data_IF_239294656849
#
_entry.id   IF_239294656849
#
_cell.length_a   1.000
_cell.length_b   1.000
_cell.length_c   1.000
_cell.angle_alpha   90.00
_cell.angle_beta   90.00
_cell.angle_gamma   90.00
#
_symmetry.space_group_name_H-M   'P 1'
#
loop_
_entity.id
_entity.type
_entity.pdbx_description
1 polymer ?
#
# COMPACT_ATOMS: atom_id res chain seq x y z
N UNK A 1 14.64 -20.49 16.34
CA UNK A 1 14.57 -20.03 14.83
C UNK A 1 13.29 -19.18 14.81
N UNK A 2 12.22 -19.14 15.77
CA UNK A 2 11.03 -18.62 15.30
C UNK A 2 11.81 -16.34 15.46
N UNK A 3 12.92 -16.12 16.75
CA UNK A 3 13.07 -14.82 17.77
C UNK A 3 14.14 -14.08 16.16
N UNK A 4 14.32 -15.12 15.09
CA UNK A 4 15.47 -14.47 14.30
C UNK A 4 14.77 -14.57 12.36
N UNK A 5 13.39 -15.19 12.82
CA UNK A 5 12.48 -15.18 11.23
C UNK A 5 12.69 -16.16 10.40
N UNK A 6 13.36 -17.09 11.02
CA UNK A 6 13.70 -18.39 10.13
C UNK A 6 11.97 -19.56 10.21
N UNK A 7 11.21 -19.44 11.46
CA UNK A 7 10.43 -20.05 11.54
C UNK A 7 9.35 -18.96 11.72
N UNK A 8 8.37 -19.43 10.70
CA UNK A 8 7.15 -18.48 10.59
C UNK A 8 6.53 -18.84 11.81
N UNK A 9 6.07 -19.64 12.15
CA UNK A 9 5.13 -19.95 13.63
C UNK A 9 5.62 -21.15 14.58
N UNK A 10 5.41 -21.04 15.65
CA UNK A 10 5.85 -22.21 16.61
C UNK A 10 4.67 -23.12 17.09
N UNK A 11 4.52 -24.22 17.04
CA UNK A 11 3.43 -25.47 17.60
C UNK A 11 4.08 -25.66 18.69
N UNK A 12 3.03 -26.48 19.46
CA UNK A 12 3.29 -27.43 20.52
C UNK A 12 3.72 -28.77 20.60
N UNK A 13 3.22 -29.37 19.46
CA UNK A 13 3.31 -30.34 19.46
C UNK A 13 2.74 -30.80 17.20
N UNK A 14 3.26 -31.78 16.97
CA UNK A 14 3.54 -32.21 15.73
C UNK A 14 1.79 -31.84 14.81
N UNK A 15 0.89 -32.24 15.87
CA UNK A 15 -1.05 -32.04 15.43
C UNK A 15 -0.86 -30.80 14.84
N UNK A 16 -0.37 -30.05 16.05
CA UNK A 16 -0.94 -28.51 15.72
C UNK A 16 -0.48 -27.81 14.83
N UNK A 17 0.90 -28.43 14.40
CA UNK A 17 2.09 -27.84 13.67
C UNK A 17 0.99 -28.74 12.55
N UNK A 18 0.49 -29.79 11.91
CA UNK A 18 -0.73 -29.93 10.57
C UNK A 18 -1.50 -28.99 10.65
N UNK A 19 -2.10 -28.53 11.80
CA UNK A 19 -3.45 -27.72 11.81
C UNK A 19 -3.03 -26.19 11.43
N UNK A 20 -1.84 -25.72 11.60
CA UNK A 20 -1.01 -24.62 11.44
C UNK A 20 -0.85 -24.33 9.42
N UNK A 21 0.01 -25.83 9.31
CA UNK A 21 -0.34 -25.45 8.03
C UNK A 21 -1.31 -25.93 7.13
N UNK A 22 -2.70 -26.05 7.60
CA UNK A 22 -4.01 -26.29 6.86
C UNK A 22 -4.41 -24.76 6.98
N UNK A 23 -3.90 -24.02 7.93
CA UNK A 23 -4.99 -23.10 8.27
C UNK A 23 -4.05 -22.09 6.97
N UNK A 24 -3.03 -22.40 6.94
CA UNK A 24 -2.28 -21.18 6.10
C UNK A 24 -2.63 -21.53 4.67
N UNK A 25 -3.04 -23.22 4.15
CA UNK A 25 -3.39 -23.82 3.24
C UNK A 25 -4.67 -22.88 2.85
N UNK A 26 -5.20 -22.70 3.86
CA UNK A 26 -6.38 -22.32 3.69
C UNK A 26 -7.26 -20.84 2.99
N UNK A 27 -5.70 -20.15 2.93
CA UNK A 27 -5.34 -18.69 1.95
C UNK A 27 -4.90 -18.90 0.78
N UNK A 28 -4.68 -19.52 0.57
CA UNK A 28 -3.53 -20.20 -0.74
C UNK A 28 -4.80 -20.82 -1.72
N UNK A 29 -4.56 -20.34 -2.93
CA UNK A 29 -5.28 -20.67 -4.11
C UNK A 29 -4.71 -22.42 -4.50
N UNK A 30 -5.66 -23.19 -4.63
CA UNK A 30 -5.70 -24.69 -4.93
C UNK A 30 -4.82 -24.67 -5.78
N UNK A 31 -4.11 -23.98 -6.95
CA UNK A 31 -3.69 -23.88 -8.07
C UNK A 31 -2.77 -22.57 -8.38
N UNK A 32 -1.94 -22.74 -8.87
CA UNK A 32 -0.82 -21.32 -9.40
C UNK A 32 -1.60 -20.93 -10.54
N UNK A 33 -2.37 -19.43 -10.50
CA UNK A 33 -2.56 -18.59 -11.41
C UNK A 33 -4.41 -18.67 -11.33
N UNK A 34 -4.81 -19.85 -10.32
CA UNK A 34 -6.41 -19.06 -9.77
C UNK A 34 -6.88 -18.49 -9.15
N UNK A 35 -7.61 -17.70 -9.04
CA UNK A 35 -8.40 -16.99 -7.91
C UNK A 35 -8.38 -17.61 -6.54
N UNK A 36 -8.22 -16.56 -5.43
CA UNK A 36 -8.01 -16.94 -3.97
C UNK A 36 -9.22 -17.51 -3.88
N UNK A 37 -9.35 -18.13 -2.73
CA UNK A 37 -10.17 -18.93 -2.09
C UNK A 37 -11.21 -18.04 -1.37
N UNK A 38 -12.37 -17.75 -1.91
CA UNK A 38 -13.40 -16.60 -1.18
C UNK A 38 -13.97 -17.76 -0.12
N UNK A 39 -14.10 -17.55 1.41
CA UNK A 39 -14.66 -18.79 2.23
C UNK A 39 -16.03 -17.67 2.61
N UNK A 40 -16.94 -18.27 3.24
CA UNK A 40 -18.42 -18.24 3.69
C UNK A 40 -17.91 -17.45 4.90
N UNK A 41 -17.60 -16.48 4.94
CA UNK A 41 -17.39 -15.31 6.54
C UNK A 41 -18.96 -15.28 7.37
N UNK A 42 -18.77 -15.01 8.41
CA UNK A 42 -19.80 -14.92 9.74
C UNK A 42 -20.24 -13.27 9.94
N UNK A 43 -18.73 -12.89 9.55
CA UNK A 43 -18.41 -11.28 9.50
C UNK A 43 -18.81 -10.86 7.84
N UNK A 44 -20.19 -10.28 8.25
CA UNK A 44 -20.20 -9.15 7.06
C UNK A 44 -19.83 -8.37 6.64
N UNK A 45 -19.46 -8.04 5.18
CA UNK A 45 -18.97 -6.73 5.12
C UNK A 45 -19.52 -5.49 5.27
N UNK A 46 -20.89 -5.51 5.27
CA UNK A 46 -22.05 -4.19 5.34
C UNK A 46 -21.68 -3.93 6.42
N UNK A 47 -20.70 -3.88 7.64
CA UNK A 47 -20.62 -2.71 9.04
C UNK A 47 -19.66 -2.52 9.03
N UNK A 48 -19.31 -1.35 10.35
CA UNK A 48 -18.59 -0.40 10.54
C UNK A 48 -17.44 -1.07 11.47
N UNK A 49 -16.47 -0.31 11.40
CA UNK A 49 -15.32 -0.52 12.02
C UNK A 49 -15.67 0.08 12.98
N UNK A 50 -15.69 -0.44 14.53
CA UNK A 50 -15.94 0.12 15.86
C UNK A 50 -14.41 0.42 16.21
N UNK A 51 -13.79 -0.79 16.62
CA UNK A 51 -12.36 0.32 16.94
C UNK A 51 -11.56 0.60 16.35
N UNK A 52 -11.66 2.04 17.08
CA UNK A 52 -11.12 3.38 16.90
C UNK A 52 -9.53 3.75 17.29
N UNK A 53 -8.74 3.85 17.02
CA UNK A 53 -7.03 4.49 17.47
C UNK A 53 -7.58 5.31 18.85
N UNK A 54 -6.82 5.37 19.99
CA UNK A 54 -7.02 6.07 20.81
C UNK A 54 -5.90 7.75 21.06
N UNK A 55 -6.21 8.01 19.78
CA UNK A 55 -5.27 9.25 19.13
C UNK A 55 -3.79 9.03 18.86
N UNK A 56 -3.45 9.95 19.60
CA UNK A 56 -1.40 9.55 19.02
C UNK A 56 -1.05 8.92 20.21
N UNK A 57 -1.35 7.93 21.37
CA UNK A 57 -1.22 7.27 22.32
C UNK A 57 -0.95 6.01 22.08
N UNK A 58 0.04 5.23 22.00
CA UNK A 58 0.62 3.59 21.26
C UNK A 58 -0.48 2.55 22.04
N UNK A 59 -0.80 1.89 21.26
CA UNK A 59 -1.61 0.77 20.83
C UNK A 59 -1.42 -0.46 20.07
N UNK A 60 -2.12 -1.62 20.97
CA UNK A 60 -1.72 -2.81 20.32
C UNK A 60 -2.08 -2.63 18.32
N UNK A 61 -1.37 -2.82 17.51
CA UNK A 61 -2.07 -3.28 15.69
C UNK A 61 -2.96 -3.74 15.47
N UNK A 62 -2.76 -5.01 16.52
CA UNK A 62 -3.45 -5.99 16.14
C UNK A 62 -5.21 -6.00 16.42
N UNK A 63 -5.39 -4.80 17.07
CA UNK A 63 -6.69 -4.23 17.09
C UNK A 63 -7.86 -3.56 16.04
N UNK A 64 -6.32 -2.89 15.61
CA UNK A 64 -7.37 -2.23 13.78
C UNK A 64 -7.67 -3.56 13.42
N UNK A 65 -6.61 -4.59 12.84
CA UNK A 65 -6.60 -5.78 12.25
C UNK A 65 -8.16 -6.67 12.40
N UNK A 66 -7.60 -7.19 13.79
CA UNK A 66 -8.70 -8.08 14.00
C UNK A 66 -9.58 -7.93 15.20
N UNK A 67 -9.75 -6.80 15.53
CA UNK A 67 -10.43 -5.98 16.79
C UNK A 67 -10.07 -6.18 18.44
N UNK A 68 -10.60 -5.54 19.42
CA UNK A 68 -9.83 -5.66 20.44
C UNK A 68 -11.25 -6.10 21.49
N UNK A 69 -11.36 -7.35 22.64
CA UNK A 69 -12.40 -7.43 23.16
C UNK A 69 -12.04 -6.38 24.86
N UNK A 70 -13.31 -5.84 24.79
CA UNK A 70 -13.07 -5.02 25.61
C UNK A 70 -14.47 -5.35 26.96
N UNK A 71 -14.37 -4.62 28.24
CA UNK A 71 -15.39 -4.95 29.00
C UNK A 71 -17.18 -5.09 28.67
N UNK A 72 -16.73 -3.89 27.56
CA UNK A 72 -17.95 -3.97 27.25
C UNK A 72 -18.59 -4.66 26.02
N UNK A 73 -17.96 -5.17 25.97
CA UNK A 73 -17.88 -6.10 24.46
C UNK A 73 -16.97 -5.98 23.29
N UNK A 74 -16.75 -6.92 22.11
CA UNK A 74 -16.18 -6.64 20.96
C UNK A 74 -15.95 -5.60 20.31
N UNK A 75 -14.94 -4.41 19.87
CA UNK A 75 -14.85 -3.85 19.15
C UNK A 75 -14.03 -4.53 17.84
N UNK A 76 -14.95 -4.11 17.04
CA UNK A 76 -14.47 -5.00 15.72
C UNK A 76 -12.94 -4.24 14.51
N UNK A 77 -12.35 -4.85 14.50
CA UNK A 77 -11.39 -4.48 13.60
C UNK A 77 -12.02 -4.13 12.08
N UNK A 78 -11.13 -4.19 10.99
CA UNK A 78 -11.22 -4.20 9.35
C UNK A 78 -11.18 -5.60 8.74
N UNK A 79 -10.92 -6.31 9.84
CA UNK A 79 -10.66 -7.71 8.75
C UNK A 79 -11.63 -8.51 9.42
N UNK A 80 -12.23 -9.62 9.12
CA UNK A 80 -13.05 -10.39 9.90
C UNK A 80 -12.64 -10.93 11.20
N UNK A 81 -13.65 -11.30 11.99
CA UNK A 81 -13.09 -11.69 13.32
C UNK A 81 -12.75 -12.83 13.57
N UNK A 82 -11.77 -12.91 14.01
CA UNK A 82 -10.84 -14.28 14.64
C UNK A 82 -10.20 -15.04 13.10
N UNK A 83 -9.64 -14.22 11.76
CA UNK A 83 -9.59 -14.56 10.66
C UNK A 83 -7.70 -14.28 10.57
N UNK A 84 -7.09 -13.30 11.47
CA UNK A 84 -6.03 -13.02 11.47
C UNK A 84 -4.92 -13.82 11.80
N UNK A 85 -4.33 -14.38 11.15
CA UNK A 85 -3.20 -15.71 11.21
C UNK A 85 -1.82 -14.85 11.69
N UNK A 86 -1.13 -13.96 12.70
CA UNK A 86 0.46 -13.36 12.47
C UNK A 86 1.08 -14.02 12.19
N UNK A 87 2.52 -14.23 11.36
CA UNK A 87 3.17 -14.99 11.22
C UNK A 87 4.69 -13.67 11.16
N UNK A 88 5.82 -14.58 11.99
CA UNK A 88 7.22 -13.72 12.34
C UNK A 88 6.86 -13.29 13.43
N UNK A 89 5.96 -13.74 14.10
CA UNK A 89 5.82 -12.75 15.50
C UNK A 89 7.03 -12.55 16.78
N UNK A 90 8.00 -13.27 16.22
CA UNK A 90 9.01 -13.51 17.05
C UNK A 90 10.00 -12.92 16.80
N UNK A 91 9.96 -12.13 15.66
CA UNK A 91 11.19 -11.31 15.22
C UNK A 91 10.44 -9.80 14.97
N UNK A 92 11.25 -8.99 14.59
CA UNK A 92 10.87 -7.72 14.30
C UNK A 92 9.96 -7.25 14.77
N UNK A 93 9.31 -6.95 16.15
CA UNK A 93 8.05 -6.63 16.50
C UNK A 93 7.72 -5.25 15.79
N UNK A 94 8.33 -4.72 15.33
CA UNK A 94 7.93 -2.97 15.02
C UNK A 94 7.04 -3.11 14.04
N UNK A 95 7.03 -4.37 12.99
CA UNK A 95 5.95 -4.51 11.71
C UNK A 95 5.43 -5.89 12.41
N UNK A 96 4.15 -5.55 12.32
CA UNK A 96 3.22 -7.21 12.54
C UNK A 96 2.72 -7.66 10.91
N UNK A 97 2.76 -9.00 10.51
CA UNK A 97 2.59 -9.67 9.82
C UNK A 97 1.87 -10.51 9.29
N UNK A 98 1.04 -10.81 8.54
CA UNK A 98 0.29 -12.21 8.49
C UNK A 98 -0.99 -12.08 7.97
N UNK A 99 -1.84 -12.87 7.88
CA UNK A 99 -2.61 -13.34 6.71
C UNK A 99 -4.40 -12.81 7.40
N UNK A 100 -5.43 -11.96 6.56
CA UNK A 100 -6.42 -12.42 7.59
C UNK A 100 -7.51 -12.46 6.20
N UNK A 101 -8.70 -12.42 6.14
CA UNK A 101 -10.08 -12.09 5.20
C UNK A 101 -10.73 -10.81 5.31
N UNK A 102 -10.89 -10.63 4.10
CA UNK A 102 -11.91 -9.28 4.69
C UNK A 102 -13.12 -9.42 3.77
N UNK A 103 -14.46 -9.47 4.26
CA UNK A 103 -15.32 -10.36 3.86
C UNK A 103 -15.33 -11.58 3.33
N UNK A 104 -14.12 -12.89 3.74
CA UNK A 104 -13.82 -14.08 3.28
C UNK A 104 -13.31 -13.73 2.24
N UNK A 105 -12.75 -13.18 1.61
CA UNK A 105 -11.31 -12.18 0.74
C UNK A 105 -10.21 -12.80 1.71
N UNK A 106 -9.33 -13.44 0.78
CA UNK A 106 -7.73 -13.83 2.09
C UNK A 106 -6.89 -12.57 1.48
N UNK A 107 -6.28 -12.60 2.37
CA UNK A 107 -5.28 -10.99 1.66
C UNK A 107 -4.12 -11.68 2.28
N UNK A 108 -2.76 -11.03 2.31
CA UNK A 108 -2.05 -10.53 3.08
C UNK A 108 -2.14 -9.55 4.16
N UNK A 109 -1.53 -9.48 4.93
CA UNK A 109 -1.32 -7.92 6.19
C UNK A 109 0.32 -7.76 6.00
N UNK A 110 0.21 -6.35 6.41
CA UNK A 110 1.60 -5.71 6.76
C UNK A 110 1.15 -4.73 7.82
N UNK A 111 1.34 -4.51 8.85
CA UNK A 111 0.71 -3.31 9.55
C UNK A 111 2.23 -3.25 10.91
N UNK A 112 2.06 -1.57 10.94
CA UNK A 112 3.24 -1.32 11.83
C UNK A 112 2.79 -1.11 13.26
N UNK A 113 3.56 -1.60 14.22
CA UNK A 113 3.64 -1.21 16.06
C UNK A 113 4.00 -0.25 16.33
N UNK A 114 2.94 0.53 17.02
CA UNK A 114 3.07 1.93 17.71
C UNK A 114 4.05 1.75 18.96
N UNK A 115 3.90 0.56 19.66
CA UNK A 115 4.69 0.75 21.08
C UNK A 115 5.95 0.93 20.92
N UNK A 116 6.87 1.11 21.50
CA UNK A 116 8.47 0.87 21.66
C UNK A 116 8.28 -1.11 21.88
N UNK A 117 9.15 -1.36 21.45
CA UNK A 117 9.05 -2.88 21.72
C UNK A 117 10.96 -3.61 21.84
N UNK A 118 11.22 -4.60 22.70
CA UNK A 118 12.55 -4.41 23.02
C UNK A 118 13.03 -5.66 22.54
N UNK A 119 13.97 -5.87 21.81
CA UNK A 119 14.59 -6.48 21.06
C UNK A 119 15.59 -7.05 21.86
N UNK A 120 15.70 -8.43 22.59
CA UNK A 120 16.86 -9.23 23.25
C UNK A 120 17.37 -9.81 22.10
N UNK A 121 19.05 -9.93 22.07
CA UNK A 121 19.69 -10.38 21.88
C UNK A 121 20.47 -11.13 22.77
N UNK A 122 20.62 -12.45 22.81
CA UNK A 122 20.93 -13.33 23.91
C UNK A 122 23.00 -12.92 23.41
N UNK A 123 23.69 -13.33 24.73
CA UNK A 123 24.93 -13.17 24.96
C UNK A 123 25.37 -14.18 23.81
N UNK A 124 26.49 -14.37 23.16
CA UNK A 124 27.34 -15.00 22.63
C UNK A 124 28.01 -16.27 23.48
N UNK A 125 27.98 -17.89 23.60
CA UNK A 125 28.85 -18.51 24.39
C UNK A 125 30.05 -19.10 23.36
N UNK A 126 30.06 -18.41 22.72
CA UNK A 126 31.57 -18.54 22.36
C UNK A 126 32.78 -17.65 22.46
N UNK A 127 31.97 -16.22 22.86
CA UNK A 127 32.95 -14.74 23.47
C UNK A 127 32.99 -15.06 25.09
N UNK A 128 33.64 -15.29 25.55
CA UNK A 128 33.09 -14.64 27.35
C UNK A 128 32.89 -13.63 27.96
N UNK A 129 33.44 -12.48 26.68
CA UNK A 129 32.97 -11.32 26.60
C UNK A 129 31.59 -10.56 26.75
N UNK A 130 30.98 -11.42 25.91
CA UNK A 130 29.27 -11.43 25.43
C UNK A 130 28.76 -11.32 26.27
N UNK A 131 27.90 -10.46 26.67
CA UNK A 131 26.58 -10.23 27.77
C UNK A 131 25.37 -9.94 26.63
N UNK A 132 23.97 -10.22 27.33
CA UNK A 132 22.45 -9.94 26.76
C UNK A 132 22.92 -8.76 26.47
N UNK A 133 22.37 -8.43 25.18
CA UNK A 133 21.88 -6.65 24.85
C UNK A 133 20.57 -6.57 24.18
N UNK A 134 19.59 -6.03 25.41
CA UNK A 134 18.27 -5.37 25.41
C UNK A 134 18.43 -3.73 24.49
N UNK A 135 17.57 -3.97 23.49
CA UNK A 135 17.95 -2.63 21.99
C UNK A 135 15.89 -2.61 21.96
N UNK A 136 15.95 -1.39 22.71
CA UNK A 136 14.86 -0.73 22.55
C UNK A 136 14.57 0.08 21.07
N UNK A 137 13.12 -0.88 20.54
CA UNK A 137 13.42 -0.78 18.70
C UNK A 137 11.69 0.38 19.25
N UNK A 138 11.41 1.73 18.70
CA UNK A 138 10.93 2.56 18.86
C UNK A 138 9.32 2.25 17.51
N UNK A 139 8.47 2.09 18.00
CA UNK A 139 6.95 1.62 17.07
C UNK A 139 7.16 2.81 16.17
N UNK A 140 6.72 2.54 15.16
CA UNK A 140 6.52 3.64 13.47
C UNK A 140 7.69 3.87 13.23
N UNK A 141 8.77 3.31 13.20
CA UNK A 141 10.04 3.10 12.71
C UNK A 141 10.78 2.31 11.65
N UNK A 142 11.57 1.91 10.82
CA UNK A 142 12.21 1.04 10.02
C UNK A 142 13.15 0.99 10.53
N UNK A 143 13.76 -0.23 11.19
CA UNK A 143 15.15 -0.96 11.68
C UNK A 143 15.11 -2.05 10.43
N UNK A 144 16.49 -2.20 10.70
CA UNK A 144 17.23 -3.71 9.59
C UNK A 144 16.63 -4.58 9.44
N UNK A 145 15.52 -5.39 10.48
CA UNK A 145 15.39 -6.18 11.02
C UNK A 145 13.56 -6.29 10.41
N UNK A 146 13.31 -4.89 10.92
CA UNK A 146 11.92 -4.76 10.33
C UNK A 146 11.77 -4.43 8.47
N UNK A 147 12.91 -3.76 8.25
CA UNK A 147 12.75 -3.94 6.45
C UNK A 147 12.88 -5.23 6.03
N UNK A 148 13.66 -5.94 6.56
CA UNK A 148 13.86 -7.18 5.89
C UNK A 148 12.72 -7.79 6.01
N UNK A 149 11.58 -8.04 7.22
CA UNK A 149 10.73 -8.84 7.70
C UNK A 149 9.32 -8.31 7.04
N UNK A 150 9.46 -7.09 6.31
CA UNK A 150 8.71 -6.65 5.75
C UNK A 150 8.84 -6.78 4.04
N UNK A 151 10.05 -7.35 3.85
CA UNK A 151 10.24 -7.20 2.24
C UNK A 151 10.26 -8.70 2.06
N UNK A 152 10.58 -9.69 2.76
CA UNK A 152 10.28 -11.45 3.25
C UNK A 152 8.56 -11.52 2.69
N UNK A 153 8.01 -10.51 3.93
CA UNK A 153 6.53 -10.97 3.84
C UNK A 153 5.71 -10.53 2.21
N UNK A 154 6.63 -9.67 1.84
CA UNK A 154 5.78 -9.14 0.56
C UNK A 154 6.27 -10.02 -0.99
N UNK A 155 7.35 -10.97 -0.73
CA UNK A 155 7.77 -11.89 -1.51
C UNK A 155 7.31 -13.57 -0.87
N UNK A 156 6.82 -13.59 0.06
CA UNK A 156 6.21 -14.73 0.85
C UNK A 156 4.25 -14.78 -0.01
N UNK A 157 4.06 -13.45 0.52
CA UNK A 157 2.59 -13.29 -0.22
C UNK A 157 2.54 -12.99 -1.48
N UNK A 158 3.51 -13.16 -2.64
CA UNK A 158 3.33 -13.09 -4.00
C UNK A 158 4.00 -14.22 -4.42
N UNK A 159 4.48 -14.53 -3.68
CA UNK A 159 5.43 -16.14 -5.03
C UNK A 159 4.82 -17.49 -4.26
N UNK A 160 3.80 -18.29 -5.18
CA UNK A 160 3.10 -19.30 -4.89
C UNK A 160 1.54 -19.01 -4.18
N UNK A 161 1.98 -17.76 -3.19
CA UNK A 161 0.52 -17.75 -2.49
C UNK A 161 -0.08 -17.18 -3.28
N UNK A 162 0.16 -15.97 -4.20
CA UNK A 162 -0.54 -15.19 -4.59
C UNK A 162 -2.11 -14.57 -4.57
N UNK A 163 -1.39 -13.77 -2.96
CA UNK A 163 -2.08 -13.00 -2.57
C UNK A 163 -2.30 -11.34 -2.71
N UNK A 164 -3.30 -11.26 -2.58
CA UNK A 164 -3.58 -9.63 -2.45
C UNK A 164 -2.69 -9.33 -1.37
N UNK A 165 -2.64 -7.85 -1.24
CA UNK A 165 -1.66 -7.35 0.27
C UNK A 165 -2.17 -5.48 1.09
N UNK A 166 -2.63 -5.62 1.61
CA UNK A 166 -3.24 -4.39 2.66
C UNK A 166 -2.01 -4.57 3.72
N UNK A 167 -1.49 -3.34 3.62
CA UNK A 167 -0.35 -2.26 4.20
C UNK A 167 -0.55 -1.18 4.75
N UNK A 168 -1.24 -1.31 6.52
CA UNK A 168 -1.52 -0.34 7.29
C UNK A 168 -0.22 1.05 7.64
N UNK A 169 0.09 1.48 6.67
CA UNK A 169 0.85 2.28 6.64
C UNK A 169 1.17 3.63 7.79
N UNK A 170 1.85 3.40 9.26
CA UNK A 170 2.12 3.98 9.81
C UNK A 170 4.12 4.40 10.15
N UNK A 171 4.73 4.69 9.08
CA UNK A 171 6.05 4.88 9.60
C UNK A 171 6.29 6.32 9.71
N UNK A 172 7.25 6.70 10.27
CA UNK A 172 7.78 8.14 10.61
C UNK A 172 9.06 8.22 9.74
N UNK A 173 9.69 7.02 9.07
CA UNK A 173 10.50 6.93 8.47
C UNK A 173 11.58 5.69 8.73
N UNK A 174 12.75 5.65 8.15
CA UNK A 174 13.89 4.60 8.76
C UNK A 174 14.65 5.08 9.94
N UNK A 175 15.19 4.38 10.94
CA UNK A 175 16.76 4.77 11.55
C UNK A 175 17.76 5.15 11.17
N UNK A 176 18.23 6.44 11.36
CA UNK A 176 18.85 6.97 11.40
C UNK A 176 20.64 6.84 11.81
N UNK A 177 20.25 6.43 12.85
CA UNK A 177 21.12 5.89 13.68
C UNK A 177 22.67 5.41 13.16
N UNK A 178 23.65 5.57 13.41
CA UNK A 178 25.33 5.05 13.26
C UNK A 178 25.46 3.38 13.09
N UNK A 179 24.69 2.96 14.06
CA UNK A 179 24.33 1.14 14.15
C UNK A 179 23.68 0.56 13.35
N UNK A 180 22.64 1.17 13.22
CA UNK A 180 21.51 0.55 12.08
C UNK A 180 21.57 1.07 10.49
N UNK A 181 22.82 1.82 10.15
CA UNK A 181 22.75 2.50 8.99
C UNK A 181 24.36 1.77 9.21
N UNK A 182 25.25 0.96 9.96
CA UNK A 182 26.07 0.11 9.96
C UNK A 182 25.42 -1.37 9.25
N UNK A 183 24.22 -1.35 10.08
CA UNK A 183 23.89 -3.05 9.94
C UNK A 183 22.86 -2.65 8.85
N UNK A 184 23.27 -2.57 7.75
CA UNK A 184 22.84 -2.21 6.32
C UNK A 184 21.43 -1.63 6.20
N UNK A 185 20.42 -0.74 6.41
CA UNK A 185 19.44 -0.67 6.82
C UNK A 185 18.95 -0.45 5.26
N UNK A 186 19.55 0.87 4.85
CA UNK A 186 19.57 1.24 3.16
C UNK A 186 19.28 -0.03 2.20
N UNK A 187 19.97 -1.18 2.28
CA UNK A 187 20.34 -2.54 1.71
C UNK A 187 18.72 -3.00 2.20
N UNK A 188 18.41 -3.33 3.43
CA UNK A 188 16.71 -3.47 3.68
C UNK A 188 15.15 -2.45 2.70
N UNK A 189 16.10 -1.49 3.19
CA UNK A 189 14.70 -0.99 2.10
C UNK A 189 14.72 -1.00 0.57
N UNK A 190 15.84 -1.12 -0.03
CA UNK A 190 15.70 -1.08 -1.42
C UNK A 190 15.06 -2.50 -1.42
N UNK A 191 14.98 -3.78 -0.72
CA UNK A 191 14.61 -5.14 -0.75
C UNK A 191 12.84 -4.72 -1.02
N UNK A 192 12.56 -3.65 -0.22
CA UNK A 192 10.79 -3.19 0.03
C UNK A 192 10.73 -3.07 -1.62
N UNK A 193 11.73 -2.17 -1.93
CA UNK A 193 10.75 -1.70 -3.30
C UNK A 193 11.12 -3.24 -4.61
N UNK A 194 12.14 -3.39 -4.53
CA UNK A 194 12.31 -4.99 -5.11
C UNK A 194 11.74 -6.06 -5.55
N UNK A 195 10.66 -6.25 -4.38
CA UNK A 195 9.65 -6.85 -3.56
C UNK A 195 8.40 -6.27 -4.21
N UNK A 196 7.79 -5.14 -3.96
CA UNK A 196 6.64 -4.37 -4.85
C UNK A 196 6.69 -4.44 -6.12
N UNK A 197 8.18 -4.00 -6.97
CA UNK A 197 7.95 -3.95 -8.49
C UNK A 197 7.61 -5.31 -9.53
N UNK A 198 7.82 -6.59 -8.36
CA UNK A 198 8.00 -8.21 -8.65
C UNK A 198 6.39 -8.47 -8.24
N UNK A 199 5.49 -7.43 -7.31
CA UNK A 199 4.29 -7.67 -7.09
C UNK A 199 3.60 -8.08 -7.98
N UNK A 200 2.89 -8.89 -8.30
CA UNK A 200 1.45 -9.31 -9.61
C UNK A 200 0.19 -9.28 -9.07
N UNK A 201 0.32 -8.93 -7.63
CA UNK A 201 -1.56 -8.77 -7.02
C UNK A 201 -1.83 -7.30 -7.02
N UNK A 202 -2.89 -6.95 -6.13
CA UNK A 202 -3.42 -5.94 -5.73
C UNK A 202 -2.32 -5.69 -4.42
N UNK A 203 -2.25 -4.77 -4.35
CA UNK A 203 -1.55 -3.57 -3.07
C UNK A 203 -2.28 -2.35 -2.90
N UNK A 204 -2.59 -2.47 -1.56
CA UNK A 204 -3.54 -1.26 -1.27
C UNK A 204 -2.77 -1.11 0.25
N UNK A 205 -1.74 0.20 -0.09
CA UNK A 205 -1.20 0.96 1.11
C UNK A 205 -2.18 2.09 1.54
N UNK A 206 -2.80 1.92 2.60
CA UNK A 206 -3.77 2.60 3.76
C UNK A 206 -3.31 3.04 5.06
N UNK A 207 -3.05 4.88 4.68
CA UNK A 207 -2.49 5.03 6.23
C UNK A 207 -3.60 5.41 7.09
N UNK A 208 -3.59 4.46 7.99
CA UNK A 208 -4.90 4.19 9.63
C UNK A 208 -5.06 5.74 10.11
N UNK A 209 -6.24 6.25 10.55
CA UNK A 209 -6.33 7.25 11.45
C UNK A 209 -5.48 7.57 12.93
N UNK A 210 -4.80 9.14 12.56
CA UNK A 210 -3.44 9.54 13.34
C UNK A 210 -2.41 8.50 12.79
N UNK A 211 -2.22 8.09 11.82
CA UNK A 211 -1.22 7.22 11.23
C UNK A 211 -0.23 8.08 10.31
N UNK A 212 1.25 8.20 10.50
CA UNK A 212 2.18 9.07 9.75
C UNK A 212 2.84 8.29 8.62
N UNK A 213 3.20 8.84 7.81
CA UNK A 213 3.76 8.29 6.38
C UNK A 213 4.76 9.32 6.25
N UNK A 214 6.30 9.12 6.52
CA UNK A 214 6.70 10.29 6.11
C UNK A 214 8.53 9.95 5.67
N UNK A 215 8.97 10.84 4.86
CA UNK A 215 9.91 10.89 4.14
C UNK A 215 10.65 9.90 4.09
N UNK A 216 11.75 9.17 3.94
CA UNK A 216 12.20 7.87 3.26
C UNK A 216 11.29 6.93 3.04
N UNK A 217 9.98 6.81 4.20
CA UNK A 217 8.96 5.34 4.02
C UNK A 217 8.00 5.47 3.06
N UNK A 218 7.52 6.79 2.78
CA UNK A 218 7.07 7.04 1.91
C UNK A 218 7.36 6.69 0.14
N UNK A 219 8.42 7.22 0.19
CA UNK A 219 9.13 6.70 -0.82
C UNK A 219 9.12 5.12 -1.54
N UNK A 220 9.44 4.35 -0.24
CA UNK A 220 9.62 2.68 -0.45
C UNK A 220 8.27 2.00 -0.88
N UNK A 221 6.75 3.03 -0.39
CA UNK A 221 5.91 2.26 -0.72
C UNK A 221 4.39 3.06 -1.63
N UNK A 222 5.23 4.16 -2.17
CA UNK A 222 5.02 5.49 -3.36
C UNK A 222 4.32 4.03 -4.37
N UNK A 223 2.73 4.33 -4.79
CA UNK A 223 1.89 3.35 -5.89
C UNK A 223 2.97 3.95 -7.42
N UNK A 224 3.57 4.64 -7.46
CA UNK A 224 4.38 4.75 -8.82
C UNK A 224 5.56 3.94 -8.66
N UNK A 225 5.87 3.16 -7.95
CA UNK A 225 6.90 2.26 -7.80
C UNK A 225 5.83 0.74 -8.66
N UNK A 226 5.30 0.53 -8.67
CA UNK A 226 4.15 -0.81 -9.30
C UNK A 226 2.50 -0.28 -9.56
N UNK A 227 2.34 0.93 -10.69
CA UNK A 227 1.52 1.76 -10.86
C UNK A 227 -0.04 0.64 -11.36
N UNK A 228 0.54 -0.61 -11.66
CA UNK A 228 -0.40 -0.96 -12.33
C UNK A 228 -1.39 -2.19 -11.37
N UNK A 229 -1.03 -2.72 -10.18
CA UNK A 229 -0.83 -3.19 -9.07
C UNK A 229 -1.40 -2.32 -7.43
N UNK A 230 -0.33 -1.32 -7.73
CA UNK A 230 -0.67 -0.64 -6.18
C UNK A 230 -1.85 0.48 -6.02
N UNK A 231 -2.14 0.85 -5.52
CA UNK A 231 -3.31 1.90 -5.15
C UNK A 231 -2.94 2.28 -3.57
N UNK A 232 -3.06 3.46 -3.79
CA UNK A 232 -2.69 3.95 -2.16
C UNK A 232 -3.92 4.69 -1.59
N UNK A 233 -4.37 5.21 -0.60
CA UNK A 233 -5.65 5.79 0.68
C UNK A 233 -4.25 6.35 1.38
N UNK A 234 -5.35 7.37 2.33
CA UNK A 234 -5.12 8.15 3.45
C UNK A 234 -6.33 7.85 4.22
N UNK A 235 -6.22 7.79 5.99
CA UNK A 235 -7.56 8.79 6.41
C UNK A 235 -7.89 10.04 6.65
N UNK A 236 -9.27 10.66 6.53
CA UNK A 236 -9.29 11.80 6.65
C UNK A 236 -8.12 12.38 8.20
N UNK A 237 -8.17 11.77 9.25
CA UNK A 237 -7.08 12.21 10.39
C UNK A 237 -5.74 11.80 10.15
N UNK A 238 -5.19 10.96 9.16
CA UNK A 238 -3.87 10.53 8.75
C UNK A 238 -3.12 11.76 8.56
N UNK A 239 -1.79 11.38 8.78
CA UNK A 239 -0.69 12.72 7.81
C UNK A 239 0.22 12.10 7.24
N UNK A 240 0.80 13.01 6.59
CA UNK A 240 2.12 12.50 5.63
C UNK A 240 2.49 14.00 4.70
N UNK A 241 4.28 13.55 4.58
CA UNK A 241 4.43 14.46 4.52
C UNK A 241 6.45 14.55 3.97
N UNK A 242 7.22 15.11 4.20
CA UNK A 242 8.83 14.93 3.87
C UNK A 242 9.56 14.81 5.32
N UNK A 243 9.01 15.42 6.04
CA UNK A 243 9.22 15.91 7.56
C UNK A 243 8.32 15.89 8.50
N UNK A 244 8.31 15.81 9.99
CA UNK A 244 7.71 16.12 10.78
C UNK A 244 7.25 17.87 10.93
N UNK A 245 6.36 18.19 11.40
CA UNK A 245 6.04 19.44 11.39
C UNK A 245 6.94 20.10 12.35
N UNK A 246 7.63 19.48 13.21
CA UNK A 246 8.35 20.09 14.33
C UNK A 246 9.67 20.16 13.28
N UNK A 247 10.43 19.20 12.78
CA UNK A 247 11.61 19.25 11.84
C UNK A 247 11.48 20.46 10.78
N UNK A 248 10.31 20.65 10.28
CA UNK A 248 10.14 21.48 9.58
C UNK A 248 9.75 23.09 9.60
N UNK A 249 9.62 23.21 10.76
CA UNK A 249 9.67 24.70 11.52
C UNK A 249 10.86 25.13 11.89
N UNK A 250 11.96 23.92 11.85
CA UNK A 250 13.63 24.13 12.26
C UNK A 250 13.55 24.73 11.46
N UNK A 251 13.65 24.33 10.22
CA UNK A 251 14.31 24.17 9.02
C UNK A 251 13.67 26.09 8.39
N UNK A 252 12.63 25.63 7.94
CA UNK A 252 11.71 26.96 6.96
C UNK A 252 11.29 28.04 7.94
N UNK A 253 10.85 27.99 9.17
CA UNK A 253 9.84 28.88 10.08
C UNK A 253 10.77 29.04 11.11
N UNK A 254 12.05 29.14 11.19
CA UNK A 254 13.02 29.79 12.45
C UNK A 254 11.78 30.92 13.16
N UNK A 255 13.35 31.34 14.55
CA UNK A 255 12.51 32.35 14.99
C UNK A 255 12.47 33.92 14.40
N UNK A 256 13.32 33.71 13.57
CA UNK A 256 12.95 35.08 12.80
C UNK A 256 12.07 35.55 12.12
N UNK A 257 11.59 34.30 11.54
CA UNK A 257 10.31 33.98 10.87
C UNK A 257 9.07 34.30 11.60
N UNK A 258 9.72 33.55 13.36
CA UNK A 258 8.21 33.77 14.05
C UNK A 258 7.92 34.86 14.59
N UNK A 259 9.22 35.97 14.91
CA UNK A 259 9.13 37.34 15.10
C UNK A 259 8.70 38.38 14.30
N UNK A 260 8.85 37.73 12.79
CA UNK A 260 8.00 38.86 11.68
C UNK A 260 6.84 38.72 11.92
N UNK A 261 5.81 37.19 11.91
CA UNK A 261 4.63 36.84 12.24
C UNK A 261 4.40 37.61 13.51
N UNK A 262 4.86 37.81 14.62
CA UNK A 262 4.44 37.90 15.36
C UNK A 262 4.28 39.70 15.79
N UNK A 263 5.29 40.42 14.69
CA UNK A 263 5.58 41.82 14.35
C UNK A 263 4.03 42.30 14.04
N UNK A 264 3.30 41.25 12.75
CA UNK A 264 2.19 41.61 12.41
C UNK A 264 0.95 40.91 13.46
N UNK A 265 0.56 40.01 13.80
CA UNK A 265 -0.47 39.67 14.64
C UNK A 265 -0.61 40.25 16.05
N UNK A 266 0.64 39.87 16.67
CA UNK A 266 0.45 40.90 18.44
C UNK A 266 0.33 42.33 18.39
N UNK A 267 -0.69 42.98 18.76
CA UNK A 267 -0.92 44.34 18.45
C UNK A 267 0.56 45.12 19.44
N UNK A 268 0.95 44.34 20.60
CA UNK A 268 1.53 44.71 21.71
C UNK A 268 2.92 44.94 21.00
N UNK A 269 3.62 43.64 20.55
CA UNK A 269 4.76 43.65 19.54
C UNK A 269 5.14 44.24 18.66
N UNK A 270 4.32 44.42 17.80
CA UNK A 270 4.05 45.32 16.52
C UNK A 270 4.24 46.88 16.95
N UNK A 271 3.63 47.54 17.90
CA UNK A 271 3.69 48.68 18.31
C UNK A 271 5.08 48.90 18.89
N UNK A 272 5.70 48.07 19.29
CA UNK A 272 6.87 48.10 20.34
C UNK A 272 8.10 48.13 19.13
N UNK A 273 7.69 47.05 18.27
CA UNK A 273 8.97 47.60 17.17
C UNK A 273 8.17 48.80 15.92
N UNK A 274 7.26 49.06 16.06
CA UNK A 274 7.21 50.41 15.48
C UNK A 274 7.88 51.75 16.31
N UNK A 275 7.32 51.51 17.33
CA UNK A 275 8.45 52.49 18.29
C UNK A 275 9.81 52.46 18.08
N UNK A 276 10.33 51.10 18.09
CA UNK A 276 11.80 51.04 17.99
C UNK A 276 12.47 51.47 16.54
N UNK A 277 11.38 51.80 15.47
CA UNK A 277 12.01 51.87 14.13
C UNK A 277 12.00 53.64 13.86
N UNK A 278 11.30 54.00 15.36
CA UNK A 278 11.21 56.00 15.40
C UNK A 278 12.83 56.48 15.09
N UNK A 279 12.91 57.89 14.68
CA UNK A 279 13.93 58.39 14.41
C UNK A 279 14.09 58.97 15.67
N UNK A 280 15.30 59.76 16.56
CA UNK A 280 14.97 60.49 17.55
C UNK A 280 15.29 59.88 18.79
N UNK A 281 15.15 58.36 19.30
CA UNK A 281 15.26 58.35 20.76
C UNK A 281 16.23 58.61 21.33
N UNK A 282 16.68 58.39 22.48
CA UNK A 282 16.98 57.89 23.36
C UNK A 282 18.05 57.29 23.57
N UNK A 283 18.86 56.60 24.04
CA UNK A 283 20.00 55.84 24.47
C UNK A 283 18.90 54.97 25.46
N UNK A 284 18.60 55.38 26.44
CA UNK A 284 17.36 55.27 27.62
C UNK A 284 16.14 54.17 27.49
N UNK A 285 15.85 55.44 25.94
CA UNK A 285 14.22 54.71 25.48
C UNK A 285 14.41 53.67 24.25
N UNK A 286 15.43 53.81 24.22
CA UNK A 286 15.93 52.47 22.87
C UNK A 286 16.01 51.43 23.79
N UNK A 287 16.67 51.21 24.71
CA UNK A 287 17.18 49.80 26.04
C UNK A 287 15.62 49.63 26.59
N UNK A 288 14.34 50.46 27.07
CA UNK A 288 13.63 49.98 27.40
C UNK A 288 12.73 49.77 26.73
N UNK A 289 12.64 50.17 25.28
CA UNK A 289 11.76 49.09 24.09
C UNK A 289 12.17 47.57 23.99
N UNK A 290 13.56 47.98 23.91
CA UNK A 290 14.43 46.28 23.40
C UNK A 290 14.38 45.65 24.73
N UNK A 291 13.97 46.24 26.14
CA UNK A 291 14.12 45.08 26.82
C UNK A 291 12.31 44.53 27.17
N UNK A 292 11.27 45.18 27.02
CA UNK A 292 9.77 45.27 26.88
C UNK A 292 9.70 44.58 25.42
N UNK A 293 10.51 44.41 24.74
CA UNK A 293 10.42 43.70 23.32
C UNK A 293 10.66 42.13 23.57
N UNK A 294 12.04 41.99 24.56
CA UNK A 294 12.22 40.71 24.77
C UNK A 294 11.77 40.00 26.17
N UNK A 295 10.91 41.05 26.88
CA UNK A 295 10.16 40.20 27.91
C UNK A 295 8.76 39.58 27.12
N UNK A 296 8.34 40.09 26.07
CA UNK A 296 7.03 40.16 25.04
C UNK A 296 7.46 38.76 24.36
N UNK A 297 8.70 38.58 23.51
CA UNK A 297 8.98 37.23 23.14
C UNK A 297 8.88 36.20 23.69
N UNK A 298 10.03 36.57 24.87
CA UNK A 298 9.95 35.49 26.12
C UNK A 298 8.56 34.72 26.46
N UNK A 299 7.59 35.63 26.39
CA UNK A 299 6.33 35.16 27.13
C UNK A 299 5.55 34.79 25.93
N UNK A 300 5.38 34.80 24.91
CA UNK A 300 4.72 34.74 23.40
C UNK A 300 5.68 33.18 22.77
N UNK A 301 7.07 33.02 22.84
CA UNK A 301 7.26 32.23 22.10
C UNK A 301 6.96 30.96 22.30
N UNK A 302 6.89 30.00 23.27
CA UNK A 302 5.83 29.15 22.89
C UNK A 302 4.83 28.62 22.64
N UNK A 303 3.55 29.66 22.22
CA UNK A 303 2.42 29.72 21.67
C UNK A 303 2.83 30.07 20.11
N UNK A 304 3.33 30.60 19.60
CA UNK A 304 4.22 31.24 18.39
C UNK A 304 4.64 29.79 17.91
N UNK A 305 5.66 29.46 18.39
CA UNK A 305 6.04 27.63 18.40
C UNK A 305 5.02 27.07 17.98
N UNK A 306 4.00 26.82 18.42
CA UNK A 306 2.81 25.79 18.57
C UNK A 306 1.83 26.37 17.13
N UNK A 307 1.92 27.34 17.32
CA UNK A 307 1.19 28.22 15.90
C UNK A 307 1.63 27.57 14.78
N UNK A 308 3.35 27.73 14.70
CA UNK A 308 4.22 27.59 13.65
C UNK A 308 4.13 25.53 13.53
N UNK A 309 4.08 25.18 14.31
CA UNK A 309 4.19 23.48 14.35
C UNK A 309 2.50 23.11 13.66
N UNK A 310 1.61 23.82 13.97
CA UNK A 310 0.31 23.61 13.26
C UNK A 310 0.14 24.39 12.11
N UNK A 311 0.72 25.10 11.88
CA UNK A 311 0.56 25.36 10.39
C UNK A 311 1.53 24.76 9.23
N UNK A 312 2.73 24.18 9.45
CA UNK A 312 3.45 23.11 9.57
C UNK A 312 2.23 21.94 9.03
N UNK A 313 1.98 21.23 9.81
CA UNK A 313 0.78 19.85 10.33
C UNK A 313 -0.34 20.56 9.30
N UNK A 314 -1.15 21.53 8.64
CA UNK A 314 -1.94 21.80 7.81
C UNK A 314 -1.61 21.66 6.62
N UNK A 315 -0.48 21.45 6.21
CA UNK A 315 0.41 20.92 4.88
C UNK A 315 0.57 19.20 4.48
N UNK A 316 0.38 18.94 5.83
CA UNK A 316 0.65 17.32 5.98
C UNK A 316 -1.03 16.23 6.10
N UNK A 317 -1.75 17.21 5.54
CA UNK A 317 -3.12 16.65 5.76
C UNK A 317 -3.70 15.84 4.32
N UNK A 318 -4.78 14.93 4.72
CA UNK A 318 -5.17 13.93 3.54
C UNK A 318 -5.47 14.90 2.23
N UNK A 319 -6.70 15.37 3.06
CA UNK A 319 -6.63 16.91 1.41
C UNK A 319 -5.60 17.37 0.64
N UNK A 320 -4.69 17.66 0.94
CA UNK A 320 -3.17 17.72 0.19
C UNK A 320 -2.88 16.62 -0.64
N UNK A 321 -2.69 15.50 0.04
CA UNK A 321 -2.30 14.33 -0.74
C UNK A 321 -3.12 14.22 -1.53
N UNK A 322 -4.81 14.25 -1.60
CA UNK A 322 -5.77 14.19 -2.56
C UNK A 322 -5.59 15.05 -3.75
N UNK A 323 -5.49 16.58 -2.96
CA UNK A 323 -4.69 17.28 -4.32
C UNK A 323 -3.64 17.87 -5.21
N UNK A 324 -2.50 16.98 -4.64
CA UNK A 324 -1.61 17.04 -5.63
C UNK A 324 -1.27 15.23 -6.43
N UNK A 325 -2.79 14.51 -5.94
CA UNK A 325 -2.91 13.10 -6.83
C UNK A 325 -1.55 11.98 -6.33
N UNK A 326 -1.52 12.07 -4.87
CA UNK A 326 -0.46 11.37 -4.14
C UNK A 326 -1.31 10.08 -3.70
N UNK A 327 -2.18 10.51 -3.25
CA UNK A 327 -3.64 8.91 -3.33
C UNK A 327 -4.41 9.36 -3.84
N UNK A 328 -5.35 7.91 -4.12
CA UNK A 328 -6.73 8.25 -4.70
C UNK A 328 -7.74 9.14 -3.75
N UNK A 329 -7.94 8.83 -3.04
CA UNK A 329 -8.82 9.62 -2.52
C UNK A 329 -8.55 9.05 -0.67
N UNK A 330 -8.90 10.22 -0.02
CA UNK A 330 -9.04 10.52 1.64
C UNK A 330 -10.61 9.29 1.94
N UNK A 331 -10.30 8.75 3.31
CA UNK A 331 -11.28 7.70 3.33
C UNK A 331 -11.28 8.05 4.78
N UNK A 332 -13.11 7.29 5.52
CA UNK A 332 -13.05 7.45 6.71
C UNK A 332 -12.83 6.09 7.10
N UNK A 333 -12.32 6.09 8.52
CA UNK A 333 -12.13 4.64 9.31
C UNK A 333 -13.35 3.58 9.19
N UNK A 334 -14.37 4.49 9.97
CA UNK A 334 -15.49 3.70 10.21
C UNK A 334 -15.86 2.61 8.83
N UNK A 335 -15.87 3.32 7.55
CA UNK A 335 -16.05 2.84 6.85
C UNK A 335 -15.25 2.13 5.87
N UNK A 336 -14.27 2.06 6.26
CA UNK A 336 -13.13 1.58 5.52
C UNK A 336 -13.30 0.07 4.74
N UNK A 337 -13.59 -0.81 5.40
CA UNK A 337 -14.45 -1.98 5.33
C UNK A 337 -14.91 -2.44 4.26
N UNK A 338 -16.25 -1.76 4.42
CA UNK A 338 -17.08 -1.35 2.84
C UNK A 338 -16.26 -1.29 1.82
N UNK A 339 -15.55 -0.37 1.71
CA UNK A 339 -14.94 0.25 0.99
C UNK A 339 -13.84 -0.96 0.29
N UNK A 340 -13.03 -1.23 0.95
CA UNK A 340 -12.03 -2.18 0.62
C UNK A 340 -12.54 -3.62 0.15
N UNK A 341 -13.85 -4.25 0.62
CA UNK A 341 -14.17 -5.29 0.46
C UNK A 341 -14.54 -5.26 -0.98
N UNK A 342 -15.38 -4.21 -1.57
CA UNK A 342 -15.72 -3.82 -3.15
C UNK A 342 -14.56 -3.64 -3.88
N UNK A 343 -13.60 -2.53 -3.24
CA UNK A 343 -12.77 -1.95 -4.31
C UNK A 343 -11.44 -3.16 -4.45
N UNK A 344 -11.37 -3.99 -3.74
CA UNK A 344 -10.48 -5.60 -3.49
C UNK A 344 -11.39 -6.52 -4.70
N UNK A 345 -12.68 -7.01 -4.49
CA UNK A 345 -13.55 -7.98 -5.28
C UNK A 345 -13.61 -7.30 -6.91
N UNK A 346 -13.49 -5.43 -6.95
CA UNK A 346 -13.31 -5.27 -8.36
C UNK A 346 -12.22 -5.74 -8.85
N UNK A 347 -10.60 -5.42 -7.96
CA UNK A 347 -9.64 -5.31 -8.47
C UNK A 347 -9.36 -6.50 -9.20
N UNK A 348 -9.29 -7.78 -8.23
CA UNK A 348 -9.20 -9.08 -8.29
C UNK A 348 -10.01 -9.56 -9.66
N UNK A 349 -11.18 -8.69 -9.62
CA UNK A 349 -11.91 -9.76 -11.40
C UNK A 349 -10.97 -9.26 -12.44
N UNK A 350 -11.00 -7.26 -12.36
CA UNK A 350 -9.90 -6.65 -13.55
C UNK A 350 -9.48 -7.67 -13.90
N UNK A 351 -8.01 -7.83 -12.39
CA UNK A 351 -7.18 -8.72 -12.64
C UNK A 351 -6.67 -9.68 -13.68
N UNK A 352 -8.14 -10.42 -13.05
CA UNK A 352 -8.16 -12.03 -13.89
C UNK A 352 -8.67 -11.72 -15.71
N UNK A 353 -9.27 -11.06 -15.85
CA UNK A 353 -9.67 -10.41 -16.68
C UNK A 353 -8.20 -9.92 -18.05
N UNK A 354 -7.94 -9.04 -17.28
CA UNK A 354 -6.56 -8.29 -17.59
C UNK A 354 -5.61 -9.24 -17.98
N UNK A 355 -5.41 -10.23 -17.17
CA UNK A 355 -4.56 -11.70 -17.36
C UNK A 355 -5.22 -12.29 -18.59
N UNK A 356 -6.02 -12.74 -18.78
CA UNK A 356 -6.71 -13.58 -20.25
C UNK A 356 -6.58 -12.84 -21.48
N UNK A 357 -6.61 -11.46 -21.03
CA UNK A 357 -6.90 -10.70 -22.24
C UNK A 357 -5.07 -10.86 -22.82
N UNK A 358 -4.31 -10.31 -21.96
CA UNK A 358 -3.33 -9.89 -22.30
C UNK A 358 -2.87 -11.78 -22.56
N UNK A 359 -2.69 -12.63 -21.99
CA UNK A 359 -2.18 -14.44 -22.61
C UNK A 359 -3.12 -14.34 -24.08
N UNK A 360 -3.93 -13.67 -24.31
CA UNK A 360 -4.91 -13.43 -25.82
C UNK A 360 -3.94 -13.56 -26.85
N UNK A 361 -3.45 -12.00 -26.56
CA UNK A 361 -2.67 -10.99 -27.77
C UNK A 361 -1.68 -11.16 -27.65
N UNK A 362 -0.84 -11.14 -26.29
CA UNK A 362 0.92 -11.71 -26.71
C UNK A 362 0.70 -12.67 -26.75
N UNK A 363 1.53 -13.30 -27.52
CA UNK A 363 2.03 -14.86 -27.61
C UNK A 363 3.62 -14.27 -28.26
N UNK A 364 4.70 -13.95 -27.13
CA UNK A 364 6.46 -13.82 -26.96
C UNK A 364 6.69 -12.80 -27.01
N UNK A 365 6.07 -11.23 -26.84
CA UNK A 365 6.70 -10.61 -26.45
C UNK A 365 6.98 -10.12 -24.63
N UNK A 366 8.31 -9.83 -24.26
CA UNK A 366 8.35 -9.13 -23.00
C UNK A 366 8.41 -7.91 -23.27
N UNK A 367 6.85 -7.67 -21.98
CA UNK A 367 6.62 -6.12 -22.26
C UNK A 367 7.44 -5.49 -21.29
N UNK A 368 8.23 -4.37 -22.08
CA UNK A 368 8.31 -3.24 -21.06
C UNK A 368 7.66 -2.80 -20.09
N UNK A 369 7.98 -2.16 -18.66
CA UNK A 369 7.17 -1.83 -17.75
C UNK A 369 5.91 -0.63 -18.39
N UNK A 370 6.73 0.09 -18.99
CA UNK A 370 5.77 1.60 -19.90
C UNK A 370 4.71 1.23 -20.76
N UNK A 371 4.90 0.27 -21.23
CA UNK A 371 3.80 -0.69 -22.29
C UNK A 371 2.94 -1.40 -21.69
N UNK A 372 3.63 -2.55 -20.48
CA UNK A 372 2.33 -2.93 -19.60
C UNK A 372 0.95 -2.11 -19.23
N UNK A 373 1.13 -0.76 -18.55
CA UNK A 373 0.73 0.11 -18.08
C UNK A 373 -0.48 0.67 -18.96
N UNK A 374 0.19 0.97 -20.15
CA UNK A 374 -0.76 1.34 -21.33
C UNK A 374 -1.82 0.37 -21.77
N UNK A 375 -1.31 -1.08 -22.07
CA UNK A 375 -1.82 -1.97 -22.30
C UNK A 375 -2.99 -2.48 -20.96
N UNK A 376 -2.33 -2.04 -20.01
CA UNK A 376 -3.91 -2.52 -18.54
C UNK A 376 -4.43 -1.43 -18.86
N UNK A 377 -4.41 -0.09 -19.11
CA UNK A 377 -5.34 1.17 -19.07
C UNK A 377 -5.89 0.87 -20.91
N UNK A 378 -5.73 0.66 -22.24
CA UNK A 378 -6.17 -0.29 -22.85
C UNK A 378 -7.93 -1.16 -22.72
N UNK A 379 -6.89 -2.44 -21.82
CA UNK A 379 -7.78 -3.12 -21.44
C UNK A 379 -8.67 -2.72 -20.37
N UNK A 380 -8.44 -2.41 -20.03
CA UNK A 380 -9.46 -1.53 -18.58
C UNK A 380 -10.64 -0.56 -19.41
N UNK A 381 -9.92 0.14 -19.89
CA UNK A 381 -10.90 1.07 -21.14
C UNK A 381 -12.00 0.01 -22.02
N UNK A 382 -11.32 -0.78 -22.86
CA UNK A 382 -12.25 -2.06 -23.33
C UNK A 382 -13.20 -2.63 -22.47
N UNK A 383 -13.07 -2.97 -21.20
CA UNK A 383 -13.70 -3.82 -20.16
C UNK A 383 -15.09 -2.34 -19.91
N UNK A 384 -14.66 -1.37 -20.01
CA UNK A 384 -15.64 -0.09 -20.10
C UNK A 384 -16.47 0.12 -20.97
N UNK A 385 -15.94 0.02 -21.68
CA UNK A 385 -16.90 -0.11 -23.22
C UNK A 385 -18.13 -1.22 -23.31
N UNK A 386 -17.68 -2.06 -23.16
CA UNK A 386 -18.06 -3.74 -22.82
C UNK A 386 -19.60 -3.57 -21.79
N UNK A 387 -19.09 -2.59 -21.03
CA UNK A 387 -20.45 -2.86 -19.67
C UNK A 387 -21.14 -1.13 -20.22
N UNK A 388 -21.19 -0.77 -20.89
CA UNK A 388 -21.94 0.09 -21.62
C UNK A 388 -22.36 1.16 -20.05
N UNK A 389 -21.85 1.50 -19.01
CA UNK A 389 -21.79 1.93 -18.16
C UNK A 389 -21.38 3.25 -18.40
N UNK A 390 -21.64 4.22 -17.54
CA UNK A 390 -21.52 6.19 -17.80
C UNK A 390 -20.11 6.09 -16.90
N UNK A 391 -18.90 6.31 -17.20
CA UNK A 391 -17.94 7.28 -16.99
C UNK A 391 -17.74 7.46 -15.64
N UNK A 392 -18.52 8.26 -14.64
CA UNK A 392 -18.60 8.43 -13.55
C UNK A 392 -19.02 7.07 -12.38
N UNK A 393 -19.53 6.29 -13.17
CA UNK A 393 -20.52 5.00 -12.50
C UNK A 393 -18.81 4.23 -12.33
N UNK A 394 -18.82 3.82 -13.54
CA UNK A 394 -17.61 2.91 -13.59
C UNK A 394 -16.44 3.40 -12.89
N UNK A 395 -15.77 4.33 -12.63
CA UNK A 395 -14.97 4.99 -12.10
C UNK A 395 -15.13 5.30 -10.61
N UNK A 396 -16.06 5.47 -10.39
CA UNK A 396 -16.53 5.75 -8.15
C UNK A 396 -16.91 4.19 -8.13
N UNK A 397 -18.12 3.61 -8.38
CA UNK A 397 -19.41 2.90 -7.93
C UNK A 397 -18.01 1.36 -8.10
N UNK A 398 -17.45 1.09 -7.26
CA UNK A 398 -16.67 -0.37 -6.97
C UNK A 398 -17.48 -1.58 -6.99
N UNK A 399 -18.92 -1.32 -6.35
CA UNK A 399 -19.85 -2.62 -6.00
C UNK A 399 -20.74 -2.27 -7.21
N UNK A 400 -21.21 -1.86 -8.21
CA UNK A 400 -21.88 -1.67 -9.57
C UNK A 400 -20.83 -3.15 -10.40
N UNK A 401 -19.67 -2.14 -10.85
CA UNK A 401 -18.48 -2.62 -11.40
C UNK A 401 -18.30 -4.21 -11.10
N UNK A 402 -17.88 -4.54 -9.92
CA UNK A 402 -17.63 -5.55 -9.21
C UNK A 402 -18.77 -6.80 -9.43
N UNK A 403 -20.53 -6.17 -9.19
CA UNK A 403 -21.61 -6.97 -9.75
C UNK A 403 -21.46 -7.42 -11.12
N UNK A 404 -21.31 -6.30 -11.49
CA UNK A 404 -21.71 -6.34 -13.54
C UNK A 404 -20.71 -7.67 -13.72
N UNK A 405 -19.18 -7.84 -13.32
CA UNK A 405 -18.13 -8.37 -13.41
C UNK A 405 -18.87 -10.11 -13.21
N UNK A 406 -19.20 -10.01 -12.31
CA UNK A 406 -19.82 -11.56 -12.16
C UNK A 406 -21.08 -12.40 -12.88
N UNK A 407 -21.89 -11.15 -12.59
CA UNK A 407 -23.50 -10.98 -13.44
C UNK A 407 -23.03 -11.58 -14.90
N UNK A 408 -22.04 -11.02 -15.65
CA UNK A 408 -22.04 -11.02 -17.08
C UNK A 408 -20.72 -11.74 -17.41
N UNK A 409 -20.02 -12.68 -16.62
CA UNK A 409 -18.99 -13.47 -16.84
C UNK A 409 -18.65 -14.45 -17.77
N UNK A 410 -19.87 -15.09 -18.03
CA UNK A 410 -20.05 -16.04 -19.83
C UNK A 410 -19.58 -14.72 -20.55
N UNK A 411 -20.48 -13.82 -20.78
CA UNK A 411 -20.25 -13.07 -22.11
C UNK A 411 -19.20 -12.17 -22.60
N UNK A 412 -18.85 -11.57 -21.21
CA UNK A 412 -17.41 -11.41 -21.16
C UNK A 412 -16.21 -12.22 -21.68
N UNK A 413 -16.41 -13.11 -21.08
CA UNK A 413 -15.62 -14.32 -21.66
C UNK A 413 -15.77 -14.75 -23.56
N UNK A 414 -16.89 -14.68 -23.50
CA UNK A 414 -16.98 -15.13 -24.84
C UNK A 414 -16.29 -13.74 -26.14
N UNK A 415 -16.28 -12.72 -25.35
CA UNK A 415 -15.99 -11.77 -25.99
C UNK A 415 -14.17 -11.03 -25.83
N UNK A 416 -13.73 -11.86 -24.78
CA UNK A 416 -12.47 -11.91 -24.89
C UNK A 416 -11.89 -13.02 -25.78
N UNK A 417 -12.61 -14.20 -26.19
CA UNK A 417 -11.91 -15.19 -27.11
C UNK A 417 -12.03 -14.95 -28.67
N UNK A 418 -12.87 -13.88 -28.17
CA UNK A 418 -13.46 -13.09 -29.71
C UNK A 418 -12.44 -12.08 -30.17
N UNK A 419 -11.51 -11.22 -28.99
CA UNK A 419 -10.53 -10.24 -29.51
C UNK A 419 -9.22 -11.48 -29.34
N UNK A 420 -9.49 -12.69 -28.94
CA UNK A 420 -8.04 -13.72 -29.12
C UNK A 420 -8.34 -14.00 -30.75
N UNK A 421 -9.38 -14.56 -31.18
CA UNK A 421 -9.60 -14.93 -32.55
C UNK A 421 -9.05 -13.84 -33.51
N UNK A 422 -9.48 -12.58 -33.20
CA UNK A 422 -8.93 -11.37 -34.16
C UNK A 422 -7.41 -11.07 -33.87
N UNK A 423 -7.02 -10.73 -32.50
CA UNK A 423 -5.39 -11.25 -32.64
C UNK A 423 -4.77 -12.66 -33.72
N UNK A 424 -4.97 -13.81 -33.66
CA UNK A 424 -4.50 -14.38 -34.49
C UNK A 424 -4.57 -14.44 -35.93
N UNK A 425 -5.83 -13.81 -36.29
CA UNK A 425 -5.83 -13.03 -37.38
C UNK A 425 -5.15 -12.19 -38.20
N UNK A 426 -5.21 -11.27 -36.93
CA UNK A 426 -4.17 -10.09 -37.91
C UNK A 426 -2.35 -10.91 -37.85
N UNK A 427 -2.12 -11.48 -36.51
CA UNK A 427 -1.33 -11.91 -36.80
C UNK A 427 -0.72 -13.55 -37.87
N UNK A 428 -1.75 -13.66 -38.19
CA UNK A 428 -1.51 -14.56 -39.36
C UNK A 428 -1.32 -13.65 -40.67
N UNK A 429 -1.89 -12.86 -40.69
CA UNK A 429 -2.10 -12.13 -41.80
C UNK A 429 -0.30 -11.73 -41.88
N UNK A 430 -0.08 -10.94 -40.87
CA UNK A 430 1.44 -10.26 -40.67
C UNK A 430 2.39 -11.66 -41.17
N UNK A 431 2.02 -12.49 -40.38
CA UNK A 431 3.43 -13.29 -41.39
C UNK A 431 3.05 -13.71 -42.57
N UNK A 432 1.91 -13.70 -43.15
CA UNK A 432 1.65 -14.41 -44.64
C UNK A 432 2.39 -12.98 -45.74
N UNK A 433 2.38 -12.02 -44.90
CA UNK A 433 2.74 -10.52 -45.74
C UNK A 433 4.39 -10.29 -45.28
N UNK A 434 5.26 -10.91 -44.23
CA UNK A 434 6.20 -10.69 -43.87
C UNK A 434 7.30 -11.82 -44.55
N UNK A 435 6.44 -13.18 -45.10
CA UNK A 435 7.32 -13.86 -45.74
C UNK A 435 5.88 -14.98 -46.78
N UNK A 436 6.25 -14.29 -48.15
CA UNK A 436 4.73 -14.97 -48.39
C UNK A 436 5.23 -16.51 -48.79
N UNK A 437 6.25 -16.94 -49.06
CA UNK A 437 6.42 -18.49 -49.58
C UNK A 437 6.21 -19.64 -48.29
N UNK A 438 6.99 -18.85 -47.39
CA UNK A 438 7.02 -19.38 -46.28
C UNK A 438 5.62 -19.74 -45.23
N UNK A 439 5.23 -18.39 -45.43
CA UNK A 439 3.64 -18.50 -45.14
C UNK A 439 2.54 -19.65 -45.77
N UNK A 440 2.66 -19.60 -47.00
CA UNK A 440 1.86 -20.25 -48.22
C UNK A 440 2.28 -21.72 -47.76
N UNK A 441 3.48 -22.18 -47.73
CA UNK A 441 4.07 -23.34 -47.64
C UNK A 441 3.27 -23.94 -46.57
N UNK A 442 3.45 -23.04 -45.27
CA UNK A 442 2.63 -23.38 -44.12
C UNK A 442 1.48 -23.72 -44.21
N UNK A 443 0.19 -22.83 -45.15
CA UNK A 443 -0.61 -23.11 -45.24
C UNK A 443 -1.19 -24.25 -45.67
N UNK A 444 -0.13 -25.01 -46.68
CA UNK A 444 -0.43 -26.19 -47.46
C UNK A 444 -0.13 -27.13 -46.91
N UNK A 445 0.74 -27.13 -45.71
CA UNK A 445 0.72 -28.51 -44.95
C UNK A 445 -0.36 -28.46 -44.09
N UNK A 446 -1.08 -27.48 -43.53
CA UNK A 446 -2.24 -27.43 -42.63
C UNK A 446 -3.00 -28.47 -44.14
N UNK A 447 -3.52 -27.76 -44.52
CA UNK A 447 -4.99 -28.17 -45.95
C UNK A 447 -4.65 -29.99 -46.02
N UNK A 448 -3.41 -29.87 -46.05
CA UNK A 448 -2.96 -31.37 -46.50
C UNK A 448 -3.08 -32.37 -45.10
N UNK A 449 -3.15 -32.33 -43.50
CA UNK A 449 -3.75 -32.55 -42.66
C UNK A 449 -5.07 -32.83 -42.51
N UNK A 450 -5.95 -31.76 -42.75
CA UNK A 450 -7.15 -31.81 -43.15
C UNK A 450 -7.67 -32.76 -43.47
N UNK A 451 -9.10 -33.42 -42.92
CA UNK A 451 -9.95 -34.40 -43.57
C UNK A 451 -10.37 -33.79 -45.62
N UNK A 452 -10.58 -34.86 -46.36
CA UNK A 452 -11.02 -33.95 -47.64
C UNK A 452 -12.56 -33.30 -47.68
N UNK A 453 -13.45 -33.72 -46.59
CA UNK A 453 -14.73 -32.71 -46.18
C UNK A 453 -14.61 -31.84 -45.91
N UNK A 454 -13.36 -31.12 -44.85
CA UNK A 454 -13.02 -30.25 -43.94
C UNK A 454 -12.65 -29.74 -45.00
N UNK A 455 -11.87 -30.07 -45.85
CA UNK A 455 -10.66 -29.40 -46.83
C UNK A 455 -11.54 -28.47 -47.97
N UNK A 456 -12.43 -28.83 -48.56
CA UNK A 456 -13.65 -28.29 -49.62
C UNK A 456 -14.17 -27.21 -48.89
N UNK A 457 -14.57 -27.47 -47.61
CA UNK A 457 -15.22 -25.55 -47.02
C UNK A 457 -14.07 -24.88 -46.70
N UNK A 458 -13.27 -25.39 -46.52
CA UNK A 458 -12.12 -24.32 -45.78
C UNK A 458 -11.46 -23.82 -47.34
N UNK A 459 -11.36 -24.41 -48.43
CA UNK A 459 -10.76 -23.33 -49.74
C UNK A 459 -12.10 -22.70 -50.08
N UNK A 460 -13.33 -22.91 -50.16
CA UNK A 460 -14.70 -21.61 -50.35
C UNK A 460 -14.48 -21.35 -49.56
N UNK A 461 -14.20 -20.94 -47.61
CA UNK A 461 -14.11 -19.85 -47.04
C UNK A 461 -12.96 -19.07 -47.34
N UNK A 462 -11.87 -19.69 -48.04
CA UNK A 462 -10.86 -18.73 -48.50
C UNK A 462 -11.24 -18.46 -49.97
N UNK A 463 -11.65 -18.37 -50.49
CA UNK A 463 -12.20 -17.91 -52.24
C UNK A 463 -13.14 -16.84 -51.80
N UNK A 464 -13.59 -17.26 -50.53
CA UNK A 464 -14.88 -16.55 -50.88
C UNK A 464 -16.24 -16.71 -51.77
N UNK A 465 -16.21 -18.55 -52.26
CA UNK A 465 -17.18 -18.94 -52.87
C UNK A 465 -18.47 -19.58 -51.85
#
# INVERSE_FOLDING_TARGET
MYKNGVSHMTANDDFQGVEKIVDWLSFVPDKKGQPVPISPSADTWDRDITFYPPGKSAYDVRHLIAGKQDEEGFLSGLFDKDSFEEALGGWARTVVVGRARLGGIPMGVVAVETRTVENVSPADPANPDSMEQIVQEAGGVWYPNSAFKTAQALKDFNYGEQLPVMILANWRGFSGGQRDMYNEVLKYGSYIVDALVKYEQPVFVYIPPFGELRGGSWVVVDPTINPEQMEMYADEDARGGVLEPEGIVGIKYRKEKQLETMARIDPTYGQLKTQSLQKGLSTEQMTSIKAKMDEREKLLGPIYQQIAIQFADLHDRAGRMEAKGTIRMPLQWRNARRFFYWRLRRRLSEEVLVKRLTSSTSINVPANSSQSVVKKEEYLAMLKNWSGMLDVEFDKDDRKVAEWYESHRKDIYAKVDAVKADSISAKVAELLMSNKEGGLKGVREVLSLVPTSEREQLVRYLTGA
#
